data_IF_787201311981
#
_entry.id   IF_787201311981
#
_cell.length_a   1.000
_cell.length_b   1.000
_cell.length_c   1.000
_cell.angle_alpha   90.00
_cell.angle_beta   90.00
_cell.angle_gamma   90.00
#
_symmetry.space_group_name_H-M   'P 1'
#
loop_
_entity.id
_entity.type
_entity.pdbx_description
1 polymer ?
#
# COMPACT_ATOMS: atom_id res chain seq x y z
N UNK A 1 13.69 -11.12 -11.35
CA UNK A 1 12.37 -10.11 -11.19
C UNK A 1 12.02 -10.87 -10.43
N UNK A 2 11.15 -9.62 -9.66
CA UNK A 2 9.95 -10.33 -8.57
C UNK A 2 8.40 -10.51 -9.43
N UNK A 3 7.88 -10.79 -9.16
CA UNK A 3 6.31 -11.22 -10.08
C UNK A 3 5.14 -11.36 -8.78
N UNK A 4 4.12 -10.56 -9.37
CA UNK A 4 2.81 -10.27 -8.37
C UNK A 4 2.28 -11.72 -9.04
N UNK A 5 1.62 -12.16 -7.67
CA UNK A 5 1.04 -13.45 -7.96
C UNK A 5 -0.81 -13.37 -8.48
N UNK A 6 -1.29 -14.01 -9.35
CA UNK A 6 -2.67 -13.52 -9.64
C UNK A 6 -4.11 -13.39 -8.44
N UNK A 7 -3.63 -14.04 -7.43
CA UNK A 7 -3.90 -13.98 -5.82
C UNK A 7 -3.77 -12.65 -5.44
N UNK A 8 -2.83 -12.23 -5.56
CA UNK A 8 -2.46 -10.58 -5.04
C UNK A 8 -3.25 -9.70 -5.97
N UNK A 9 -3.59 -9.91 -6.95
CA UNK A 9 -4.31 -8.91 -8.49
C UNK A 9 -5.74 -9.01 -7.62
N UNK A 10 -6.27 -10.38 -7.49
CA UNK A 10 -7.33 -10.55 -6.82
C UNK A 10 -8.19 -9.89 -5.44
N UNK A 11 -6.98 -9.75 -4.73
CA UNK A 11 -7.13 -9.26 -3.28
C UNK A 11 -7.10 -7.57 -3.67
N UNK A 12 -6.39 -7.42 -4.48
CA UNK A 12 -6.65 -5.79 -4.81
C UNK A 12 -8.04 -5.14 -5.29
N UNK A 13 -8.26 -6.39 -6.64
CA UNK A 13 -9.43 -5.94 -7.20
C UNK A 13 -11.00 -5.91 -6.01
N UNK A 14 -10.72 -6.77 -5.18
CA UNK A 14 -11.73 -7.08 -3.84
C UNK A 14 -11.81 -5.86 -3.23
N UNK A 15 -10.32 -5.23 -2.89
CA UNK A 15 -10.55 -4.31 -2.49
C UNK A 15 -10.91 -2.92 -2.80
N UNK A 16 -10.96 -3.21 -4.19
CA UNK A 16 -11.53 -1.92 -4.81
C UNK A 16 -12.88 -1.95 -4.76
N UNK A 17 -13.34 -3.17 -5.25
CA UNK A 17 -14.49 -3.71 -5.33
C UNK A 17 -15.82 -3.39 -4.12
N UNK A 18 -15.05 -3.12 -2.77
CA UNK A 18 -15.56 -3.11 -1.23
C UNK A 18 -15.21 -1.04 -1.04
N UNK A 19 -14.33 -0.45 -1.49
CA UNK A 19 -14.04 0.59 -1.30
C UNK A 19 -14.74 1.80 -2.22
N UNK A 20 -15.23 1.25 -3.50
CA UNK A 20 -15.69 2.02 -4.56
C UNK A 20 -16.63 1.44 -5.52
N UNK A 21 -17.68 0.49 -5.10
CA UNK A 21 -18.93 0.04 -5.35
C UNK A 21 -19.04 0.56 -7.35
N UNK A 22 -19.58 -0.29 -7.65
CA UNK A 22 -20.15 0.37 -9.10
C UNK A 22 -21.78 0.69 -8.90
N UNK A 23 -21.64 2.28 -9.12
CA UNK A 23 -22.90 2.56 -9.29
C UNK A 23 -24.29 2.16 -9.57
N UNK A 24 -24.01 1.64 -11.00
CA UNK A 24 -24.66 0.64 -11.67
C UNK A 24 -24.84 -0.84 -11.74
N UNK A 25 -23.70 -1.11 -11.31
CA UNK A 25 -23.76 -2.83 -11.23
C UNK A 25 -22.47 -3.02 -12.41
N UNK A 26 -22.49 -2.11 -13.29
CA UNK A 26 -21.30 -2.42 -14.13
C UNK A 26 -20.18 -1.15 -14.57
N UNK A 27 -20.37 -0.34 -14.11
CA UNK A 27 -19.23 0.90 -14.31
C UNK A 27 -18.24 0.56 -13.25
N UNK A 28 -17.38 0.17 -13.62
CA UNK A 28 -16.04 -0.15 -12.79
C UNK A 28 -15.27 1.41 -12.34
N UNK A 29 -14.79 1.59 -11.25
CA UNK A 29 -14.06 2.75 -10.78
C UNK A 29 -12.27 2.21 -11.94
N UNK A 30 -11.80 3.97 -11.99
CA UNK A 30 -10.57 3.83 -12.96
C UNK A 30 -9.61 3.05 -12.08
N UNK A 31 -9.49 2.33 -10.49
CA UNK A 31 -7.99 1.56 -10.28
C UNK A 31 -8.79 0.18 -10.62
N UNK A 32 -10.06 0.00 -9.99
CA UNK A 32 -10.51 -1.09 -10.48
C UNK A 32 -10.81 -1.70 -11.69
N UNK A 33 -10.53 -0.67 -12.95
CA UNK A 33 -9.99 -1.23 -14.35
C UNK A 33 -8.93 -1.37 -14.89
N UNK A 34 -8.01 -0.92 -14.07
CA UNK A 34 -6.74 -0.83 -14.24
C UNK A 34 -6.18 -1.96 -14.01
N UNK A 35 -6.65 -2.89 -12.93
CA UNK A 35 -6.64 -3.69 -12.05
C UNK A 35 -7.26 -5.17 -12.85
N UNK A 36 -8.74 -5.22 -13.41
CA UNK A 36 -9.09 -5.87 -13.89
C UNK A 36 -8.89 -6.19 -15.82
N UNK A 37 -8.19 -5.23 -16.07
CA UNK A 37 -7.34 -5.25 -17.44
C UNK A 37 -5.90 -6.38 -17.22
N UNK A 38 -5.33 -5.65 -15.96
CA UNK A 38 -3.79 -6.89 -16.03
C UNK A 38 -4.86 -8.39 -15.60
N UNK A 39 -5.58 -8.20 -14.26
CA UNK A 39 -6.02 -9.71 -14.39
C UNK A 39 -6.75 -10.24 -15.51
N UNK A 40 -7.66 -10.02 -16.36
CA UNK A 40 -7.92 -10.20 -17.97
C UNK A 40 -7.03 -10.76 -19.03
N UNK A 41 -5.89 -10.14 -18.59
CA UNK A 41 -4.39 -10.72 -19.62
C UNK A 41 -3.79 -12.04 -18.99
N UNK A 42 -3.41 -11.97 -17.96
CA UNK A 42 -3.54 -12.70 -17.06
C UNK A 42 -4.05 -14.27 -17.38
N UNK A 43 -5.58 -13.96 -17.40
CA UNK A 43 -6.79 -15.34 -17.08
C UNK A 43 -6.09 -15.27 -19.39
N UNK A 44 -6.37 -14.51 -20.08
CA UNK A 44 -6.29 -14.94 -21.15
C UNK A 44 -4.85 -15.67 -21.55
N UNK A 45 -3.52 -15.13 -20.99
CA UNK A 45 -2.84 -16.17 -21.31
C UNK A 45 -2.49 -17.21 -20.29
N UNK A 46 -3.28 -17.76 -19.74
CA UNK A 46 -3.45 -18.18 -18.72
C UNK A 46 -1.70 -18.34 -17.24
N UNK A 47 -1.50 -17.20 -17.42
CA UNK A 47 -0.49 -16.92 -16.60
C UNK A 47 -0.77 -16.80 -14.88
N UNK A 48 -0.01 -17.19 -13.73
CA UNK A 48 -0.14 -16.94 -12.77
C UNK A 48 0.70 -15.65 -12.08
N UNK A 49 1.53 -15.02 -12.55
CA UNK A 49 2.28 -14.77 -12.37
C UNK A 49 2.74 -13.24 -13.40
N UNK A 50 2.59 -11.99 -13.19
CA UNK A 50 3.19 -11.32 -13.80
C UNK A 50 4.32 -10.42 -13.47
N UNK A 51 5.22 -9.78 -14.10
CA UNK A 51 6.38 -9.27 -13.74
C UNK A 51 6.07 -7.78 -13.16
N UNK A 52 6.95 -7.44 -12.15
CA UNK A 52 7.34 -6.30 -11.51
C UNK A 52 7.30 -5.16 -12.95
N UNK A 53 8.35 -5.61 -13.51
CA UNK A 53 8.85 -4.68 -14.51
C UNK A 53 7.66 -4.70 -15.41
N UNK A 54 7.29 -3.40 -15.81
CA UNK A 54 6.42 -3.28 -17.02
C UNK A 54 4.97 -3.21 -16.46
N UNK A 55 4.80 -3.36 -15.20
CA UNK A 55 3.46 -3.42 -15.04
C UNK A 55 2.54 -1.75 -14.80
N UNK A 56 1.54 -1.85 -15.45
CA UNK A 56 0.91 -0.79 -16.02
C UNK A 56 0.93 0.18 -14.53
N UNK A 57 0.81 1.83 -15.06
CA UNK A 57 1.37 2.20 -14.13
C UNK A 57 0.10 2.76 -13.24
N UNK A 58 -1.17 2.69 -13.50
CA UNK A 58 -2.12 2.96 -12.88
C UNK A 58 -3.05 1.54 -12.35
N UNK A 59 -2.59 0.66 -12.70
CA UNK A 59 -2.93 -0.66 -12.01
C UNK A 59 -1.78 -1.19 -11.03
N UNK A 60 -0.37 -0.62 -10.86
CA UNK A 60 0.91 -0.48 -9.80
C UNK A 60 0.20 0.56 -9.29
N UNK A 61 -0.52 1.29 -8.92
CA UNK A 61 -0.67 2.60 -8.08
C UNK A 61 -2.14 1.72 -7.60
N UNK A 62 -3.08 1.24 -8.13
CA UNK A 62 -4.21 0.65 -7.62
C UNK A 62 -3.81 -0.56 -6.66
N UNK A 63 -2.74 -1.40 -6.73
CA UNK A 63 -2.10 -2.35 -6.47
C UNK A 63 -1.34 -1.87 -5.14
N UNK A 64 -1.02 -1.06 -5.04
CA UNK A 64 -0.01 -0.47 -3.75
C UNK A 64 -1.19 -0.23 -3.03
N UNK A 65 -1.75 0.72 -3.36
CA UNK A 65 -3.10 1.27 -2.42
C UNK A 65 -3.55 -0.31 -1.12
N UNK A 66 -3.67 -1.57 -2.24
CA UNK A 66 -4.13 -2.50 -1.05
C UNK A 66 -2.90 -2.77 -0.62
N UNK A 67 -1.92 -3.13 -1.23
CA UNK A 67 -0.50 -3.88 -0.64
C UNK A 67 -0.27 -3.06 0.94
N UNK A 68 -0.40 -1.70 1.04
CA UNK A 68 -0.48 -1.03 1.80
C UNK A 68 -1.37 -1.14 3.23
N UNK A 69 -2.35 -1.72 3.19
CA UNK A 69 -3.53 -1.78 3.91
C UNK A 69 -2.98 -3.72 4.53
N UNK A 70 -1.94 -4.16 4.13
CA UNK A 70 -1.40 -5.55 4.29
C UNK A 70 -0.66 -5.60 5.50
N UNK A 71 -0.26 -6.34 6.41
CA UNK A 71 1.12 -6.08 7.50
C UNK A 71 2.45 -5.99 6.86
N UNK A 72 3.05 -5.11 6.70
CA UNK A 72 3.94 -5.27 6.79
C UNK A 72 5.29 -6.29 6.56
N UNK A 73 5.33 -6.46 7.67
CA UNK A 73 6.45 -7.97 8.12
C UNK A 73 5.31 -9.10 8.48
N UNK A 74 6.39 -10.13 8.13
CA UNK A 74 5.64 -11.26 8.85
C UNK A 74 6.45 -11.79 10.23
N UNK A 75 7.10 -10.86 11.06
CA UNK A 75 7.56 -11.02 12.29
C UNK A 75 6.60 -11.17 13.59
N UNK A 76 6.95 -12.04 14.32
CA UNK A 76 6.28 -12.55 15.67
C UNK A 76 7.30 -12.06 16.77
N UNK A 77 8.21 -11.27 16.68
CA UNK A 77 9.22 -11.01 17.76
C UNK A 77 9.88 -12.02 18.01
N UNK A 78 9.84 -13.44 17.55
CA UNK A 78 10.68 -14.33 17.73
C UNK A 78 11.32 -14.47 16.64
N UNK A 79 13.18 -14.68 17.14
CA UNK A 79 14.09 -14.85 15.52
C UNK A 79 15.07 -16.02 16.08
N UNK A 80 14.87 -17.39 15.20
CA UNK A 80 15.96 -18.36 15.11
C UNK A 80 17.19 -18.02 14.36
N UNK A 81 16.93 -17.01 13.57
CA UNK A 81 18.04 -17.06 11.95
C UNK A 81 19.39 -16.26 13.23
N UNK A 82 19.01 -15.57 14.05
CA UNK A 82 20.54 -15.13 14.88
C UNK A 82 20.98 -16.10 15.81
N UNK A 83 20.21 -17.09 16.37
CA UNK A 83 21.36 -18.56 16.95
C UNK A 83 21.51 -19.37 15.97
N UNK A 84 21.89 -18.55 13.84
CA UNK A 84 21.90 -19.62 13.29
C UNK A 84 21.27 -20.54 12.51
N UNK A 85 19.90 -20.19 12.47
CA UNK A 85 18.89 -21.16 11.59
C UNK A 85 18.94 -20.51 10.22
N UNK A 86 19.64 -20.89 8.60
CA UNK A 86 18.95 -20.51 8.08
C UNK A 86 17.66 -19.61 7.55
N UNK A 87 16.62 -20.49 8.24
CA UNK A 87 15.25 -20.01 7.79
C UNK A 87 14.40 -20.32 9.12
N UNK A 88 14.23 -18.80 9.76
CA UNK A 88 13.31 -18.66 10.71
C UNK A 88 12.16 -18.95 11.70
N UNK A 89 12.40 -19.86 12.30
CA UNK A 89 11.49 -20.68 12.91
C UNK A 89 9.99 -20.02 13.02
N UNK A 90 10.39 -18.16 13.75
CA UNK A 90 9.07 -17.46 14.32
C UNK A 90 8.10 -17.35 12.83
N UNK A 91 8.79 -16.87 11.84
CA UNK A 91 8.60 -15.94 10.46
C UNK A 91 8.07 -16.84 9.33
N UNK A 92 8.68 -17.84 9.13
CA UNK A 92 9.31 -18.43 7.93
C UNK A 92 10.40 -17.81 7.08
N UNK A 93 11.00 -16.46 7.22
CA UNK A 93 11.94 -15.78 6.53
C UNK A 93 13.00 -16.45 7.01
N UNK A 94 14.09 -16.75 5.16
CA UNK A 94 15.25 -17.37 5.53
C UNK A 94 16.24 -15.85 5.92
N UNK A 95 17.50 -16.55 6.21
CA UNK A 95 18.77 -15.07 6.81
C UNK A 95 18.37 -14.11 6.05
N UNK A 96 18.53 -14.37 4.59
CA UNK A 96 18.50 -13.38 3.25
C UNK A 96 17.51 -11.97 3.26
N UNK A 97 16.52 -13.01 3.27
CA UNK A 97 15.17 -11.49 2.99
C UNK A 97 14.64 -11.20 4.93
N UNK A 98 15.50 -11.71 5.95
CA UNK A 98 15.43 -11.24 7.41
C UNK A 98 16.36 -9.95 6.89
N UNK A 99 17.71 -10.43 6.95
CA UNK A 99 18.24 -8.80 6.84
C UNK A 99 18.25 -7.73 5.64
N UNK A 100 17.42 -8.39 4.56
CA UNK A 100 17.42 -7.47 3.39
C UNK A 100 16.03 -7.16 3.32
N UNK A 101 15.10 -7.34 4.22
CA UNK A 101 13.73 -6.85 4.18
C UNK A 101 13.43 -5.62 3.86
N UNK A 102 13.79 -4.52 4.70
CA UNK A 102 13.72 -2.85 4.19
C UNK A 102 14.32 -2.68 2.52
N UNK A 103 14.71 -3.02 2.46
CA UNK A 103 15.57 -2.76 0.81
C UNK A 103 14.87 -3.82 -0.12
N UNK A 104 14.07 -4.62 -0.02
CA UNK A 104 12.90 -5.25 -0.69
C UNK A 104 11.87 -4.76 -1.38
N UNK A 105 11.23 -4.73 -2.49
CA UNK A 105 10.58 -4.15 -3.20
C UNK A 105 9.04 -4.57 -2.20
N UNK A 106 7.86 -4.28 -3.07
CA UNK A 106 6.63 -4.68 -2.33
C UNK A 106 6.62 -5.99 -3.40
N UNK A 107 6.96 -6.15 -4.37
CA UNK A 107 6.46 -7.49 -5.02
C UNK A 107 7.22 -8.68 -4.58
N UNK A 108 8.35 -8.49 -3.83
CA UNK A 108 9.84 -9.12 -3.69
C UNK A 108 8.87 -9.65 -1.94
N UNK A 109 8.56 -8.76 -1.27
CA UNK A 109 7.76 -8.82 0.00
C UNK A 109 6.78 -9.93 0.20
N UNK A 110 5.91 -9.90 -1.30
CA UNK A 110 5.07 -10.43 -1.78
C UNK A 110 4.89 -12.14 -1.96
N UNK A 111 6.35 -11.91 -2.48
CA UNK A 111 6.44 -13.68 -3.02
C UNK A 111 7.06 -14.16 -1.49
N UNK A 112 7.96 -13.58 -0.67
CA UNK A 112 8.10 -14.20 0.31
C UNK A 112 6.87 -14.25 1.42
N UNK A 113 5.64 -13.66 1.14
CA UNK A 113 4.50 -13.71 2.20
C UNK A 113 3.56 -15.02 1.59
N UNK A 114 3.83 -15.47 0.33
CA UNK A 114 3.25 -16.28 -0.04
C UNK A 114 3.43 -17.54 -0.12
N UNK A 115 5.13 -17.19 -0.21
CA UNK A 115 5.66 -18.44 -0.19
C UNK A 115 5.51 -18.91 1.48
N UNK A 116 6.05 -18.57 2.63
CA UNK A 116 5.97 -18.85 3.89
C UNK A 116 4.19 -19.04 4.15
N UNK A 117 3.30 -18.54 3.79
CA UNK A 117 1.73 -19.27 4.24
C UNK A 117 1.38 -20.07 3.06
N UNK A 118 2.22 -20.43 2.02
CA UNK A 118 1.82 -21.83 1.61
C UNK A 118 2.65 -23.14 2.31
N UNK A 119 3.39 -23.09 2.75
CA UNK A 119 4.71 -23.71 3.03
C UNK A 119 3.95 -24.01 4.51
N UNK A 120 3.46 -22.83 5.15
CA UNK A 120 2.44 -23.01 6.80
C UNK A 120 3.45 -23.41 7.81
N UNK A 121 4.78 -23.55 7.64
CA UNK A 121 5.37 -24.11 8.68
C UNK A 121 6.19 -23.67 10.18
N UNK A 122 6.07 -22.54 9.82
CA UNK A 122 6.66 -21.43 10.93
C UNK A 122 5.20 -20.84 12.01
N UNK A 123 6.27 -20.87 13.21
CA UNK A 123 6.12 -20.88 14.75
C UNK A 123 4.25 -19.80 14.41
N UNK A 124 4.21 -18.84 13.82
CA UNK A 124 3.33 -17.68 13.37
C UNK A 124 2.30 -17.99 12.90
N UNK A 125 2.22 -19.79 12.22
CA UNK A 125 1.07 -20.49 11.63
C UNK A 125 0.52 -21.45 12.80
N UNK A 126 1.01 -21.68 13.67
CA UNK A 126 0.60 -22.64 14.67
C UNK A 126 0.96 -22.38 15.84
N UNK A 127 2.05 -22.57 16.49
CA UNK A 127 2.44 -22.41 17.78
C UNK A 127 2.47 -21.38 18.46
N UNK A 128 2.27 -20.25 17.95
CA UNK A 128 2.20 -18.72 18.14
C UNK A 128 1.45 -17.56 17.44
N UNK A 129 0.69 -18.84 16.91
CA UNK A 129 -0.40 -18.02 15.92
C UNK A 129 -1.21 -16.58 16.61
N UNK A 130 -1.05 -16.87 17.72
CA UNK A 130 -1.74 -15.43 18.47
C UNK A 130 -0.88 -14.24 18.27
N UNK A 131 0.25 -14.77 18.64
CA UNK A 131 1.33 -12.98 17.92
C UNK A 131 0.86 -12.46 16.54
N UNK A 132 1.01 -13.21 15.46
CA UNK A 132 0.37 -12.68 14.59
C UNK A 132 -0.91 -12.06 14.02
N UNK A 133 -1.58 -12.53 15.30
CA UNK A 133 -3.12 -11.73 15.41
C UNK A 133 -2.93 -10.38 15.97
N UNK A 134 -2.35 -10.58 16.92
CA UNK A 134 -2.04 -9.61 17.85
C UNK A 134 -1.28 -7.87 17.36
N UNK A 135 -0.48 -8.11 15.90
CA UNK A 135 0.08 -7.84 15.38
C UNK A 135 -0.69 -7.21 14.38
N UNK A 136 -1.62 -7.63 13.50
CA UNK A 136 -2.52 -7.25 13.03
C UNK A 136 -3.80 -6.31 13.54
N UNK A 137 -4.28 -6.88 14.21
CA UNK A 137 -5.51 -5.98 15.67
C UNK A 137 -4.90 -4.95 15.98
N UNK A 138 -3.69 -4.30 16.11
CA UNK A 138 -2.80 -3.31 15.93
C UNK A 138 -2.52 -2.44 15.55
N UNK A 139 -2.35 -2.73 14.62
CA UNK A 139 -2.40 -2.05 12.46
C UNK A 139 -4.12 -1.67 12.93
N UNK A 140 -4.96 -2.71 12.94
CA UNK A 140 -6.77 -2.12 12.50
C UNK A 140 -6.68 -0.99 13.67
N UNK A 141 -6.45 -1.23 15.00
CA UNK A 141 -6.57 -0.19 15.56
C UNK A 141 -5.69 1.04 15.39
N UNK A 142 -4.61 1.19 15.27
CA UNK A 142 -4.11 2.45 15.00
C UNK A 142 -4.65 3.31 13.03
N UNK A 143 -5.00 2.44 12.02
CA UNK A 143 -5.98 3.03 11.28
C UNK A 143 -7.34 3.57 11.34
N UNK A 144 -8.05 2.73 12.50
CA UNK A 144 -9.17 3.58 13.11
C UNK A 144 -9.11 4.67 14.02
N UNK A 145 -7.67 4.84 14.28
CA UNK A 145 -7.21 6.26 15.34
C UNK A 145 -6.94 7.33 14.58
N UNK A 146 -6.40 6.60 13.49
CA UNK A 146 -6.27 7.52 12.20
C UNK A 146 -7.17 8.35 11.34
N UNK A 147 -8.44 7.45 11.31
CA UNK A 147 -9.14 8.20 10.50
C UNK A 147 -10.13 9.33 11.36
N UNK A 148 -10.09 8.79 12.78
CA UNK A 148 -10.91 9.41 13.45
C UNK A 148 -10.31 11.12 13.65
N UNK A 149 -8.63 11.07 13.83
CA UNK A 149 -7.86 11.87 13.56
C UNK A 149 -7.95 12.87 12.24
N UNK A 150 -7.79 12.39 10.91
CA UNK A 150 -8.07 12.44 9.65
C UNK A 150 -9.95 13.74 9.59
N UNK A 151 -10.81 13.27 10.54
CA UNK A 151 -11.66 13.41 10.07
C UNK A 151 -12.15 15.19 11.13
N UNK A 152 -11.23 14.90 11.67
CA UNK A 152 -11.10 16.65 12.46
C UNK A 152 -10.30 17.54 11.89
N UNK A 153 -9.82 17.59 10.64
CA UNK A 153 -8.96 18.38 9.65
C UNK A 153 -9.57 19.34 8.44
N UNK A 154 -10.82 19.10 8.43
CA UNK A 154 -11.84 19.57 7.38
C UNK A 154 -12.08 20.92 8.26
N UNK A 155 -11.77 21.85 7.75
CA UNK A 155 -12.24 23.32 7.81
C UNK A 155 -11.67 24.56 9.10
N UNK A 156 -10.49 24.42 8.43
CA UNK A 156 -9.70 25.80 9.25
C UNK A 156 -9.86 26.76 7.52
N UNK A 157 -10.18 27.40 6.89
CA UNK A 157 -10.58 28.07 5.76
C UNK A 157 -9.28 29.09 6.33
N UNK A 158 -8.44 29.46 5.61
CA UNK A 158 -7.22 30.34 5.69
C UNK A 158 -8.27 32.10 5.29
N UNK A 159 -8.11 32.76 5.99
CA UNK A 159 -8.89 34.00 5.34
C UNK A 159 -7.88 34.60 4.14
N UNK A 160 -7.98 35.05 2.99
CA UNK A 160 -7.94 35.83 1.99
C UNK A 160 -7.10 36.85 2.08
N UNK A 161 -5.74 37.06 1.89
CA UNK A 161 -4.85 37.96 2.18
C UNK A 161 -5.39 39.18 1.36
N UNK A 162 -6.18 40.35 1.86
CA UNK A 162 -6.42 41.48 1.00
C UNK A 162 -4.91 42.14 -0.01
N UNK A 163 -5.41 42.26 -0.82
CA UNK A 163 -3.64 42.59 -2.06
C UNK A 163 -4.25 44.23 -1.50
N UNK A 164 -3.29 45.29 -1.31
CA UNK A 164 -3.27 47.02 -1.56
C UNK A 164 -3.36 47.38 -3.20
N UNK A 165 -4.17 48.03 -3.48
CA UNK A 165 -4.50 48.63 -4.74
C UNK A 165 -3.83 49.43 -4.60
N UNK A 166 -3.60 50.18 -5.56
CA UNK A 166 -2.11 51.01 -6.51
C UNK A 166 -2.14 52.61 -5.95
N UNK A 167 -1.20 53.34 -5.72
CA UNK A 167 -0.67 54.37 -5.70
C UNK A 167 -0.42 54.96 -7.02
N UNK A 168 -1.70 56.22 -6.44
CA UNK A 168 -2.05 56.70 -8.21
C UNK A 168 -1.08 57.73 -7.97
N UNK A 169 -0.54 58.33 -9.30
CA UNK A 169 0.39 59.13 -9.52
C UNK A 169 -0.23 60.38 -9.81
N UNK A 170 -0.19 61.55 -9.22
CA UNK A 170 -0.63 62.71 -9.67
C UNK A 170 0.07 63.97 -10.27
N UNK A 171 -0.21 64.66 -11.60
CA UNK A 171 0.44 65.51 -12.26
C UNK A 171 0.39 66.72 -11.66
N UNK A 172 1.58 67.39 -11.95
CA UNK A 172 1.56 69.61 -12.38
C UNK A 172 2.18 69.89 -11.01
N UNK A 173 2.82 71.24 -11.65
CA UNK A 173 2.67 72.48 -10.77
C UNK A 173 4.14 73.13 -11.11
N UNK A 174 4.36 74.37 -11.99
CA UNK A 174 5.39 74.95 -11.30
C UNK A 174 5.52 76.34 -10.98
N UNK A 175 6.76 76.38 -10.99
CA UNK A 175 7.88 78.37 -10.67
C UNK A 175 8.75 77.48 -9.48
N UNK A 176 9.68 78.30 -9.96
CA UNK A 176 10.79 79.21 -10.74
C UNK A 176 11.61 79.57 -9.84
N UNK A 177 12.75 79.93 -10.43
CA UNK A 177 14.13 80.79 -10.31
C UNK A 177 15.29 80.18 -10.77
#
# INVERSE_FOLDING_TARGET
MAAIHITDIEAAVNFWRARAPSPDGVTLAPELRALAEVYALMVYHHEDEVAEQGFPAEAWAAWLAWYETTPDTPCIAICSTSQGDEECKGCGRSFGEVQHWPAMTPAEKRQTWRRITLEDSAWRFNTYAERARETIDAKRAEEAAGLETGATREAVAEPAASAPAGSVSTPGGAHGG
#
